data_IF_980164793883
#
_entry.id   IF_980164793883
#
_cell.length_a   1.000
_cell.length_b   1.000
_cell.length_c   1.000
_cell.angle_alpha   90.00
_cell.angle_beta   90.00
_cell.angle_gamma   90.00
#
_symmetry.space_group_name_H-M   'P 1'
#
loop_
_entity.id
_entity.type
_entity.pdbx_description
1 polymer ?
#
# COMPACT_ATOMS: atom_id res chain seq x y z
N UNK A 1 -15.09 5.20 14.79
CA UNK A 1 -14.83 4.51 13.49
C UNK A 1 -14.10 4.83 12.41
N UNK A 2 -13.01 4.61 12.20
CA UNK A 2 -12.57 5.38 11.58
C UNK A 2 -12.52 4.77 9.92
N UNK A 3 -12.57 5.33 8.82
CA UNK A 3 -12.47 4.79 7.50
C UNK A 3 -11.12 4.20 6.99
N UNK A 4 -11.34 2.76 5.54
CA UNK A 4 -10.30 2.74 5.42
C UNK A 4 -10.21 2.89 3.64
N UNK A 5 -9.37 3.39 3.25
CA UNK A 5 -9.45 3.97 1.79
C UNK A 5 -8.28 3.02 1.10
N UNK A 6 -8.63 2.39 0.21
CA UNK A 6 -7.32 1.88 -0.65
C UNK A 6 -7.19 2.64 -1.68
N UNK A 7 -5.75 2.80 -2.10
CA UNK A 7 -5.07 3.58 -3.39
C UNK A 7 -4.24 2.53 -3.80
N UNK A 8 -4.57 2.12 -5.38
CA UNK A 8 -4.00 0.94 -6.23
C UNK A 8 -3.65 1.75 -7.36
N UNK A 9 -2.50 1.30 -7.71
CA UNK A 9 -2.07 1.18 -9.28
C UNK A 9 -2.85 0.24 -9.73
N UNK A 10 -3.31 0.31 -10.89
CA UNK A 10 -3.50 -1.16 -11.66
C UNK A 10 -3.65 -0.80 -13.49
N UNK A 11 -3.11 -1.77 -13.80
CA UNK A 11 -3.07 -2.39 -15.26
C UNK A 11 -4.77 -2.59 -16.09
N UNK A 12 -4.93 -2.15 -17.15
CA UNK A 12 -6.24 -2.24 -17.98
C UNK A 12 -6.91 -3.57 -17.49
N UNK A 13 -5.41 -4.44 -17.69
CA UNK A 13 -6.37 -5.89 -17.31
C UNK A 13 -5.94 -6.30 -15.69
N UNK A 14 -5.87 -5.62 -14.76
CA UNK A 14 -5.85 -5.26 -13.59
C UNK A 14 -4.52 -6.06 -12.89
N UNK A 15 -3.46 -6.11 -13.32
CA UNK A 15 -2.32 -6.34 -12.40
C UNK A 15 -1.57 -4.96 -11.57
N UNK A 16 -1.40 -5.08 -10.74
CA UNK A 16 -0.75 -4.52 -9.69
C UNK A 16 0.47 -4.95 -9.01
N UNK A 17 1.03 -5.84 -9.37
CA UNK A 17 2.34 -6.38 -8.76
C UNK A 17 3.42 -5.08 -9.74
N UNK A 18 4.52 -4.76 -9.18
CA UNK A 18 5.98 -4.51 -9.78
C UNK A 18 6.07 -3.05 -10.87
N UNK A 19 4.77 -2.38 -9.83
CA UNK A 19 4.64 -0.90 -10.64
C UNK A 19 6.02 0.05 -10.87
N UNK A 20 6.99 0.45 -9.39
CA UNK A 20 7.94 1.54 -9.05
C UNK A 20 8.72 0.83 -9.91
N UNK A 21 9.66 -0.59 -9.38
CA UNK A 21 11.07 -0.76 -9.94
C UNK A 21 11.00 -2.12 -10.48
N UNK A 22 11.83 -1.98 -11.42
CA UNK A 22 12.08 -3.58 -12.23
C UNK A 22 12.04 -4.65 -11.49
N UNK A 23 12.74 -4.82 -10.40
CA UNK A 23 13.36 -5.59 -9.26
C UNK A 23 12.38 -5.77 -7.73
N UNK A 24 10.68 -4.90 -7.90
CA UNK A 24 10.38 -4.77 -6.82
C UNK A 24 9.38 -5.89 -6.50
N UNK A 25 9.26 -6.65 -7.34
CA UNK A 25 7.90 -7.48 -7.27
C UNK A 25 8.31 -8.93 -7.93
N UNK A 26 9.25 -9.87 -8.46
CA UNK A 26 9.87 -10.65 -9.49
C UNK A 26 9.43 -12.22 -8.94
N UNK A 27 8.40 -12.04 -7.82
CA UNK A 27 7.57 -13.45 -7.82
C UNK A 27 6.23 -14.06 -8.67
N UNK A 28 6.47 -15.47 -8.54
CA UNK A 28 5.57 -15.96 -9.77
C UNK A 28 6.61 -15.77 -11.21
N UNK A 29 7.70 -15.64 -11.19
CA UNK A 29 8.18 -15.53 -12.52
C UNK A 29 7.83 -14.02 -12.94
N UNK A 30 7.41 -12.96 -12.41
CA UNK A 30 7.15 -12.05 -13.43
C UNK A 30 8.42 -10.99 -13.78
N UNK A 31 8.01 -10.22 -14.79
CA UNK A 31 9.26 -10.05 -15.45
C UNK A 31 9.30 -8.46 -16.23
N UNK A 32 7.89 -7.46 -15.76
CA UNK A 32 7.18 -6.27 -16.46
C UNK A 32 7.10 -5.58 -15.17
N UNK A 33 8.48 -5.87 -14.25
CA UNK A 33 8.15 -4.25 -13.06
C UNK A 33 8.63 -3.27 -13.44
N UNK A 34 8.42 -2.03 -12.95
CA UNK A 34 8.84 -0.64 -13.04
C UNK A 34 7.70 -0.50 -14.10
N UNK A 35 6.72 -1.18 -14.91
CA UNK A 35 5.80 -0.27 -15.95
C UNK A 35 4.73 0.91 -15.87
N UNK A 36 4.65 1.22 -14.29
CA UNK A 36 4.16 2.31 -13.82
C UNK A 36 5.20 3.55 -14.04
N UNK A 37 6.71 3.50 -14.41
CA UNK A 37 7.35 4.79 -14.35
C UNK A 37 7.10 5.55 -15.09
N UNK A 38 6.86 4.91 -16.37
CA UNK A 38 6.57 5.82 -17.61
C UNK A 38 5.32 6.82 -17.93
N UNK A 39 4.74 6.51 -16.75
CA UNK A 39 3.22 7.39 -16.68
C UNK A 39 3.04 7.99 -15.77
N UNK A 40 4.44 8.54 -14.59
CA UNK A 40 4.50 9.38 -13.83
C UNK A 40 4.14 10.68 -14.77
N UNK A 41 3.00 11.38 -14.23
CA UNK A 41 2.83 12.74 -14.54
C UNK A 41 2.71 13.82 -13.25
N UNK A 42 2.16 14.68 -14.03
CA UNK A 42 1.86 15.96 -13.18
C UNK A 42 0.69 16.13 -12.23
N UNK A 43 -0.68 15.11 -13.11
CA UNK A 43 -1.72 14.97 -12.80
C UNK A 43 -1.91 13.97 -11.65
N UNK A 44 -0.85 12.68 -12.16
CA UNK A 44 -0.97 11.87 -10.81
C UNK A 44 -0.28 12.11 -9.55
N UNK A 45 1.12 13.50 -9.56
CA UNK A 45 1.59 13.41 -8.91
C UNK A 45 0.50 14.52 -8.02
N UNK A 46 -0.42 15.62 -8.04
CA UNK A 46 -1.40 15.95 -7.92
C UNK A 46 -2.39 15.61 -7.11
N UNK A 47 -3.15 14.17 -7.88
CA UNK A 47 -3.63 13.53 -7.09
C UNK A 47 -3.11 12.75 -5.63
N UNK A 48 -1.91 11.95 -6.08
CA UNK A 48 -0.92 11.51 -4.85
C UNK A 48 -0.97 12.32 -3.91
N UNK A 49 -0.65 13.54 -4.19
CA UNK A 49 -0.50 14.77 -2.91
C UNK A 49 -1.75 14.45 -2.52
N UNK A 50 -3.19 14.81 -3.01
CA UNK A 50 -4.00 14.98 -2.23
C UNK A 50 -4.95 13.80 -1.91
N UNK A 51 -4.26 12.79 -2.00
CA UNK A 51 -4.26 11.57 -1.45
C UNK A 51 -3.55 11.44 -0.04
N UNK A 52 -2.96 12.03 0.08
CA UNK A 52 -1.48 11.89 0.91
C UNK A 52 -1.82 13.11 2.02
N UNK A 53 -2.46 14.52 1.33
CA UNK A 53 -2.63 15.23 2.23
C UNK A 53 -3.77 15.75 3.35
N UNK A 54 -4.28 14.36 3.32
CA UNK A 54 -5.22 14.04 4.46
C UNK A 54 -4.52 13.34 5.50
N UNK A 55 -4.15 13.89 6.81
CA UNK A 55 -3.10 13.04 7.88
C UNK A 55 -4.02 11.54 8.22
N UNK A 56 -3.58 10.47 8.03
CA UNK A 56 -4.58 9.05 8.79
C UNK A 56 -3.18 8.51 8.75
N UNK A 57 -3.56 7.15 9.49
CA UNK A 57 -2.50 6.00 9.51
C UNK A 57 -2.73 5.11 8.89
N UNK A 58 -1.22 4.48 8.61
CA UNK A 58 -1.36 3.88 7.17
C UNK A 58 -1.16 2.38 7.68
N UNK A 59 -1.86 1.31 6.79
CA UNK A 59 -1.85 0.17 7.17
C UNK A 59 -1.62 -0.84 6.42
N UNK A 60 -0.36 -1.53 6.69
CA UNK A 60 0.46 -2.15 6.08
C UNK A 60 0.49 -3.98 5.67
N UNK A 61 0.36 -4.43 4.70
CA UNK A 61 1.15 -5.97 4.74
C UNK A 61 2.82 -5.93 4.55
N UNK A 62 3.22 -6.92 5.28
CA UNK A 62 4.49 -6.88 5.42
C UNK A 62 5.47 -7.10 4.62
N UNK A 63 5.28 -7.23 3.07
CA UNK A 63 6.11 -7.27 2.03
C UNK A 63 5.85 -5.33 1.82
N UNK A 64 5.13 -4.86 1.33
CA UNK A 64 5.00 -3.57 1.20
C UNK A 64 5.68 -2.49 2.57
N UNK A 65 5.14 -3.22 3.78
CA UNK A 65 6.01 -2.16 4.43
C UNK A 65 7.83 -2.06 4.72
N UNK A 66 8.32 -3.75 4.14
CA UNK A 66 9.38 -3.62 4.00
C UNK A 66 9.82 -2.99 2.55
N UNK A 67 9.12 -3.07 1.34
CA UNK A 67 9.14 -2.21 0.43
C UNK A 67 9.66 -1.07 0.41
N UNK A 68 8.48 -0.48 0.97
CA UNK A 68 8.61 1.10 1.92
C UNK A 68 9.59 1.56 2.57
N UNK A 69 10.10 0.94 3.60
CA UNK A 69 11.29 1.48 4.31
C UNK A 69 13.00 1.59 3.30
N UNK A 70 12.72 0.54 1.97
CA UNK A 70 14.06 0.67 1.06
C UNK A 70 13.38 1.95 0.48
N UNK A 71 12.44 2.50 -0.16
CA UNK A 71 12.27 3.94 -0.35
C UNK A 71 12.31 5.43 0.21
N UNK A 72 11.66 5.18 1.64
CA UNK A 72 11.61 6.19 1.97
C UNK A 72 12.04 6.09 3.25
N UNK A 73 12.09 4.95 4.24
CA UNK A 73 12.10 4.67 6.04
C UNK A 73 13.49 6.02 6.03
N UNK A 74 14.96 5.65 5.41
CA UNK A 74 15.60 6.61 5.67
C UNK A 74 16.21 7.74 4.80
N UNK A 75 15.50 8.28 3.69
CA UNK A 75 15.44 9.02 2.92
C UNK A 75 15.73 10.48 3.68
N UNK A 76 16.51 11.34 3.46
CA UNK A 76 16.70 12.58 3.93
C UNK A 76 16.64 13.13 2.96
N UNK A 77 16.08 13.19 1.85
CA UNK A 77 15.68 13.85 0.63
C UNK A 77 15.05 15.48 0.33
N UNK A 78 14.53 15.46 1.49
CA UNK A 78 13.63 17.10 1.87
C UNK A 78 12.46 17.08 1.13
N UNK A 79 11.77 15.59 0.65
CA UNK A 79 10.75 15.41 0.26
C UNK A 79 9.40 15.35 1.76
N UNK A 80 8.46 16.28 1.09
CA UNK A 80 7.48 16.54 1.28
C UNK A 80 6.67 14.98 1.88
N UNK A 81 6.69 14.40 0.84
CA UNK A 81 5.98 13.13 0.82
C UNK A 81 6.72 12.01 1.94
N UNK A 82 8.04 11.62 2.02
CA UNK A 82 9.13 11.26 2.78
C UNK A 82 9.14 11.72 4.02
N UNK A 83 8.73 13.03 4.31
CA UNK A 83 8.45 13.21 5.60
C UNK A 83 7.24 13.18 6.20
N UNK A 84 6.03 13.32 5.11
CA UNK A 84 4.89 12.97 6.03
C UNK A 84 4.72 11.19 5.54
N UNK A 85 5.06 10.25 5.31
CA UNK A 85 5.27 9.08 5.72
C UNK A 85 5.85 8.44 6.57
N UNK A 86 7.07 9.21 7.02
CA UNK A 86 8.01 8.76 8.21
C UNK A 86 7.11 9.86 9.49
N UNK A 87 6.05 10.39 9.18
CA UNK A 87 5.55 10.74 10.62
C UNK A 87 4.35 10.31 11.13
N UNK A 88 3.53 9.36 9.91
CA UNK A 88 2.43 8.90 10.09
C UNK A 88 2.75 7.71 10.83
N UNK A 89 1.74 7.07 11.27
CA UNK A 89 1.46 5.59 12.07
C UNK A 89 1.50 4.40 11.30
N UNK A 90 2.35 3.69 11.23
CA UNK A 90 1.98 2.80 10.47
C UNK A 90 1.99 1.40 10.96
N UNK A 91 0.43 0.85 10.68
CA UNK A 91 0.16 -0.61 11.50
C UNK A 91 0.83 -1.84 10.46
N UNK A 92 1.34 -2.73 10.99
CA UNK A 92 1.74 -3.54 10.08
C UNK A 92 1.17 -4.82 10.49
N UNK A 93 0.06 -5.51 9.63
CA UNK A 93 -0.35 -6.91 9.72
C UNK A 93 0.59 -7.74 8.68
N UNK A 94 1.44 -8.77 10.07
CA UNK A 94 2.08 -9.63 9.91
C UNK A 94 1.61 -11.02 10.74
N UNK A 95 2.10 -12.25 9.95
CA UNK A 95 2.22 -13.43 11.23
C UNK A 95 3.73 -13.82 11.44
N UNK A 96 4.17 -13.18 10.85
CA UNK A 96 6.10 -13.67 10.76
C UNK A 96 6.90 -12.58 11.18
N UNK A 97 6.88 -11.81 10.95
CA UNK A 97 7.90 -10.69 11.36
C UNK A 97 7.69 -10.52 12.78
N UNK A 98 9.25 -10.31 13.58
CA UNK A 98 9.44 -10.52 14.79
C UNK A 98 9.36 -9.26 15.84
N UNK A 99 9.48 -7.66 14.36
CA UNK A 99 9.26 -6.89 15.17
C UNK A 99 9.34 -5.39 13.95
N UNK A 100 9.36 -4.40 14.17
CA UNK A 100 9.06 -3.37 13.19
C UNK A 100 10.05 -2.01 13.40
N UNK A 101 11.20 -2.12 14.01
CA UNK A 101 12.22 -1.28 14.47
C UNK A 101 12.60 -0.15 13.45
N UNK A 102 13.02 -1.02 12.59
CA UNK A 102 13.39 -0.58 11.27
C UNK A 102 12.79 0.69 10.60
N UNK A 103 11.74 1.25 10.89
CA UNK A 103 10.76 2.48 10.69
C UNK A 103 10.19 2.84 11.33
N UNK A 104 10.35 3.84 11.54
CA UNK A 104 9.65 4.59 12.94
C UNK A 104 8.36 5.01 13.07
N UNK A 105 7.70 4.56 13.98
CA UNK A 105 6.52 4.74 14.15
C UNK A 105 5.17 3.59 13.60
N UNK A 106 6.24 2.62 13.50
CA UNK A 106 5.41 1.22 13.03
C UNK A 106 5.44 0.61 14.33
N UNK A 107 3.55 -0.25 14.25
CA UNK A 107 3.25 -1.03 15.37
C UNK A 107 2.92 -2.40 14.29
N UNK A 108 3.26 -3.86 14.71
CA UNK A 108 3.34 -4.60 14.38
C UNK A 108 1.68 -5.33 15.25
N UNK A 109 0.70 -5.29 13.79
CA UNK A 109 -0.01 -6.20 14.64
C UNK A 109 -0.37 -7.70 13.95
N UNK A 110 0.63 -8.87 15.30
CA UNK A 110 -0.17 -10.15 14.95
C UNK A 110 -1.28 -10.73 15.25
N UNK A 111 -1.45 -11.44 14.04
CA UNK A 111 -2.75 -12.46 13.22
C UNK A 111 -3.28 -12.44 12.31
N UNK A 112 -4.29 -12.75 12.52
CA UNK A 112 -5.41 -12.57 11.28
C UNK A 112 -5.82 -11.88 11.00
N UNK A 113 -5.73 -11.53 9.61
CA UNK A 113 -5.69 -10.12 8.57
C UNK A 113 -7.37 -9.14 9.12
N UNK A 114 -7.77 -10.36 8.78
CA UNK A 114 -9.10 -9.80 9.08
C UNK A 114 -9.62 -9.09 10.72
N UNK A 115 -9.39 -10.01 11.65
CA UNK A 115 -9.60 -10.16 12.60
C UNK A 115 -8.98 -8.89 13.67
N UNK A 116 -7.41 -8.44 13.21
CA UNK A 116 -6.63 -7.37 14.22
C UNK A 116 -6.95 -6.32 13.65
N UNK A 117 -7.28 -6.32 12.04
CA UNK A 117 -7.69 -4.78 11.25
C UNK A 117 -9.11 -4.15 11.82
N UNK A 118 -10.23 -5.59 12.23
CA UNK A 118 -11.55 -4.94 12.40
C UNK A 118 -11.32 -4.89 14.28
N UNK A 119 -10.42 -5.07 14.94
CA UNK A 119 -10.31 -4.28 16.41
C UNK A 119 -9.36 -3.44 16.14
N UNK A 120 -8.71 -2.72 15.53
CA UNK A 120 -7.78 -1.50 14.92
C UNK A 120 -9.02 -0.87 14.95
N UNK A 121 -9.78 -0.96 14.03
CA UNK A 121 -11.38 -0.06 13.37
C UNK A 121 -11.89 0.24 14.37
N UNK A 122 -12.52 -0.69 15.53
CA UNK A 122 -13.11 -0.67 16.73
C UNK A 122 -12.68 0.59 17.94
N UNK A 123 -11.13 0.59 18.01
CA UNK A 123 -10.74 1.64 18.75
C UNK A 123 -11.37 3.29 18.02
N UNK A 124 -11.29 4.06 18.85
CA UNK A 124 -10.78 5.23 18.80
C UNK A 124 -9.89 6.02 17.87
N UNK A 125 -10.24 6.22 16.89
CA UNK A 125 -8.72 6.48 15.98
C UNK A 125 -9.02 6.88 14.44
N UNK A 126 -8.30 7.54 13.78
CA UNK A 126 -8.55 8.23 12.65
C UNK A 126 -8.52 7.31 11.54
N UNK A 127 -9.01 7.68 10.23
CA UNK A 127 -8.70 7.01 8.91
C UNK A 127 -7.80 6.18 8.69
N UNK A 128 -7.63 5.26 8.30
CA UNK A 128 -6.27 4.34 7.54
C UNK A 128 -6.65 4.12 5.91
N UNK A 129 -5.30 4.95 5.49
CA UNK A 129 -4.38 4.31 4.08
C UNK A 129 -4.13 3.00 4.30
N UNK A 130 -4.71 2.46 3.07
CA UNK A 130 -3.49 1.48 2.44
C UNK A 130 -3.14 1.56 0.83
N UNK A 131 -1.64 1.90 0.64
CA UNK A 131 -1.38 1.88 -0.40
C UNK A 131 -0.62 0.36 -0.83
N UNK A 132 -1.42 -0.12 -1.93
CA UNK A 132 -0.45 -1.12 -2.55
C UNK A 132 -1.00 -2.74 -1.60
N UNK A 133 -0.34 -3.27 -0.80
CA UNK A 133 -0.72 -4.42 -0.36
C UNK A 133 -1.46 -5.01 -1.02
N UNK A 134 -1.65 -5.24 -2.03
CA UNK A 134 -2.71 -6.53 -2.88
C UNK A 134 -3.66 -7.88 -1.90
N UNK A 135 -2.35 -8.51 -0.72
CA UNK A 135 -3.05 -9.58 -0.59
C UNK A 135 -3.55 -9.11 0.96
N UNK A 136 -3.48 -7.99 1.55
CA UNK A 136 -3.88 -7.53 2.78
C UNK A 136 -5.19 -7.14 2.44
N UNK A 137 -5.06 -6.05 0.91
CA UNK A 137 -6.49 -5.72 0.32
C UNK A 137 -7.59 -6.41 0.27
N UNK A 138 -7.15 -8.13 -0.24
CA UNK A 138 -7.90 -8.95 -0.82
C UNK A 138 -9.06 -9.73 0.75
N UNK A 139 -7.65 -9.78 1.93
CA UNK A 139 -8.40 -10.51 3.00
C UNK A 139 -9.42 -9.84 4.04
N UNK A 140 -9.22 -7.95 3.17
CA UNK A 140 -10.02 -7.18 3.89
C UNK A 140 -11.16 -6.84 3.35
N UNK A 141 -11.02 -7.22 1.93
CA UNK A 141 -12.84 -7.00 1.24
C UNK A 141 -13.42 -8.41 1.57
N UNK A 142 -12.45 -9.01 1.44
CA UNK A 142 -13.36 -10.19 2.17
C UNK A 142 -14.15 -10.08 3.10
N UNK A 143 -13.62 -9.54 4.22
CA UNK A 143 -14.23 -9.32 5.29
C UNK A 143 -15.11 -8.25 5.42
N UNK A 144 -15.26 -7.48 4.26
CA UNK A 144 -16.09 -5.94 4.34
C UNK A 144 -16.04 -5.17 5.04
N UNK A 145 -14.88 -4.51 5.35
CA UNK A 145 -13.80 -4.09 6.14
C UNK A 145 -13.11 -2.23 5.69
N UNK A 146 -13.32 -2.34 4.37
CA UNK A 146 -12.91 -1.36 3.50
C UNK A 146 -14.28 -0.60 2.81
N UNK A 147 -14.03 0.44 3.05
CA UNK A 147 -15.00 1.58 2.89
C UNK A 147 -14.88 2.12 1.39
N UNK A 148 -13.17 2.56 1.11
CA UNK A 148 -13.63 3.62 -0.07
C UNK A 148 -12.28 2.42 -1.37
N UNK A 149 -12.41 2.71 -2.14
CA UNK A 149 -11.37 2.38 -3.12
C UNK A 149 -10.84 3.71 -3.93
N UNK A 150 -9.73 3.61 -4.44
CA UNK A 150 -9.21 4.95 -4.96
C UNK A 150 -8.18 4.00 -6.16
N UNK A 151 -8.77 3.63 -7.17
CA UNK A 151 -8.23 3.00 -8.24
C UNK A 151 -7.15 4.31 -9.43
N UNK A 152 -6.08 3.65 -9.62
CA UNK A 152 -5.16 4.61 -10.48
C UNK A 152 -4.95 3.14 -11.87
N UNK A 153 -6.13 3.74 -12.89
CA UNK A 153 -5.94 2.92 -13.65
C UNK A 153 -5.22 3.13 -15.15
N UNK A 154 -4.10 2.29 -15.16
CA UNK A 154 -3.09 2.73 -16.49
C UNK A 154 -3.07 2.04 -17.35
N UNK A 155 -2.63 3.06 -18.92
CA UNK A 155 -3.74 2.67 -20.40
C UNK A 155 -2.65 1.92 -20.81
N UNK A 156 -2.29 0.85 -20.01
CA UNK A 156 -1.38 -0.73 -20.59
C UNK A 156 -2.60 -1.57 -20.08
N UNK A 157 -1.94 -2.81 -21.07
CA UNK A 157 -2.30 -4.27 -20.06
C UNK A 157 -0.78 -5.27 -20.64
N UNK A 158 -0.59 -6.26 -19.30
CA UNK A 158 0.71 -6.40 -19.58
C UNK A 158 0.27 -8.60 -19.88
N UNK A 159 -0.82 -8.73 -20.53
CA UNK A 159 -1.35 -10.20 -20.50
C UNK A 159 -1.58 -11.18 -19.25
N UNK A 160 -1.21 -10.37 -18.09
CA UNK A 160 -1.30 -11.40 -17.27
C UNK A 160 -2.63 -11.31 -16.09
N UNK A 161 -3.58 -10.88 -16.62
CA UNK A 161 -4.74 -10.52 -15.84
C UNK A 161 -5.42 -12.35 -15.78
N UNK A 162 -5.58 -12.67 -14.54
CA UNK A 162 -6.11 -13.48 -13.96
C UNK A 162 -8.17 -13.88 -14.42
N UNK A 163 -8.32 -12.44 -15.23
CA UNK A 163 -10.06 -12.77 -15.82
C UNK A 163 -10.13 -13.47 -16.75
N UNK A 164 -9.09 -14.03 -17.29
CA UNK A 164 -8.87 -15.12 -18.31
C UNK A 164 -8.24 -16.65 -18.15
N UNK A 165 -8.56 -16.97 -16.46
CA UNK A 165 -8.12 -18.12 -16.62
C UNK A 165 -9.13 -18.86 -16.00
#
# INVERSE_FOLDING_TARGET
MGSITVTMWVTLDGVVQGLGRADEDTRGGFTHGGWGVRYNDEVMGREMAKAMAKPGDMLFGRRTWQDFITAWGQSTDGNPITALMNAATKYVVSRTLEDVDAWQNSILLRGDAADVVAELKARPGGDLGIIGSASLVRSLHAADLIEHYTLLIHPLTLGLSLIHI
#
